data_IF_471292113481
#
_entry.id   IF_471292113481
#
_cell.length_a   1.000
_cell.length_b   1.000
_cell.length_c   1.000
_cell.angle_alpha   90.00
_cell.angle_beta   90.00
_cell.angle_gamma   90.00
#
_symmetry.space_group_name_H-M   'P 1'
#
loop_
_entity.id
_entity.type
_entity.pdbx_description
1 polymer ?
#
# COMPACT_ATOMS: atom_id res chain seq x y z
N UNK A 1 -15.50 -52.24 0.61
CA UNK A 1 -14.55 -51.50 -0.47
C UNK A 1 -14.67 -50.94 -1.64
N UNK A 2 -16.08 -51.50 -2.47
CA UNK A 2 -16.50 -50.59 -3.79
C UNK A 2 -17.06 -49.44 -3.62
N UNK A 3 -17.39 -48.76 -2.03
CA UNK A 3 -17.71 -47.31 -2.04
C UNK A 3 -16.47 -46.75 -2.15
N UNK A 4 -15.29 -47.01 -1.76
CA UNK A 4 -14.30 -46.45 -1.49
C UNK A 4 -13.57 -46.40 -3.00
N UNK A 5 -13.77 -47.36 -3.90
CA UNK A 5 -12.97 -47.12 -5.05
C UNK A 5 -14.14 -46.15 -6.06
N UNK A 6 -15.08 -45.61 -5.50
CA UNK A 6 -15.73 -44.58 -6.53
C UNK A 6 -15.88 -43.41 -5.79
N UNK A 7 -15.23 -42.79 -4.15
CA UNK A 7 -15.07 -41.89 -3.69
C UNK A 7 -13.58 -41.63 -4.13
N UNK A 8 -12.68 -42.13 -4.07
CA UNK A 8 -11.31 -41.98 -4.18
C UNK A 8 -11.12 -41.00 -5.41
N UNK A 9 -11.33 -41.38 -6.81
CA UNK A 9 -11.88 -40.55 -7.89
C UNK A 9 -12.32 -39.37 -8.21
N UNK A 10 -13.81 -39.39 -7.45
CA UNK A 10 -13.94 -38.08 -7.08
C UNK A 10 -13.50 -36.68 -6.43
N UNK A 11 -13.04 -37.22 -5.35
CA UNK A 11 -11.98 -36.33 -4.37
C UNK A 11 -10.93 -35.98 -5.15
N UNK A 12 -10.40 -36.76 -6.00
CA UNK A 12 -8.89 -36.72 -6.71
C UNK A 12 -10.00 -35.07 -8.04
N UNK A 13 -11.18 -34.85 -8.34
CA UNK A 13 -11.34 -34.51 -9.53
C UNK A 13 -12.39 -33.51 -8.92
N UNK A 14 -12.55 -33.45 -8.11
CA UNK A 14 -13.27 -31.96 -6.79
C UNK A 14 -11.82 -30.91 -6.62
N UNK A 15 -10.52 -31.69 -6.57
CA UNK A 15 -9.17 -31.35 -5.98
C UNK A 15 -8.60 -30.79 -7.27
N UNK A 16 -8.44 -31.36 -8.26
CA UNK A 16 -8.22 -31.17 -9.51
C UNK A 16 -9.00 -29.64 -10.28
N UNK A 17 -10.17 -29.67 -9.92
CA UNK A 17 -11.31 -28.50 -9.88
C UNK A 17 -10.74 -26.85 -9.91
N UNK A 18 -10.35 -27.06 -8.09
CA UNK A 18 -10.19 -26.15 -7.15
C UNK A 18 -8.86 -25.52 -7.95
N UNK A 19 -7.82 -26.52 -8.34
CA UNK A 19 -6.42 -26.34 -8.66
C UNK A 19 -6.16 -25.09 -10.09
N UNK A 20 -7.78 -25.79 -10.88
CA UNK A 20 -7.51 -25.37 -12.67
C UNK A 20 -8.25 -24.21 -12.67
N UNK A 21 -9.50 -23.61 -11.59
CA UNK A 21 -10.05 -22.09 -11.44
C UNK A 21 -9.01 -21.26 -10.05
N UNK A 22 -8.17 -21.10 -10.67
CA UNK A 22 -7.23 -20.30 -9.34
C UNK A 22 -8.22 -18.62 -8.83
N UNK A 23 -8.87 -18.42 -8.02
CA UNK A 23 -9.86 -17.36 -7.51
C UNK A 23 -9.05 -16.11 -8.05
N UNK A 24 -9.29 -15.14 -7.95
CA UNK A 24 -8.28 -13.63 -8.52
C UNK A 24 -7.74 -13.54 -6.95
N UNK A 25 -6.54 -14.01 -7.11
CA UNK A 25 -6.13 -12.67 -5.67
C UNK A 25 -5.61 -11.52 -5.89
N UNK A 26 -6.61 -10.79 -5.01
CA UNK A 26 -6.75 -9.25 -5.01
C UNK A 26 -5.17 -8.97 -4.32
N UNK A 27 -4.13 -9.18 -5.17
CA UNK A 27 -2.67 -8.91 -4.38
C UNK A 27 -3.14 -7.05 -4.90
N UNK A 28 -2.00 -6.28 -4.83
CA UNK A 28 -1.88 -4.92 -4.93
C UNK A 28 -2.43 -4.62 -5.72
N UNK A 29 -3.88 -4.04 -6.43
CA UNK A 29 -4.80 -3.18 -7.45
C UNK A 29 -4.21 -2.18 -7.00
N UNK A 30 -3.92 -0.98 -7.79
CA UNK A 30 -3.80 0.30 -7.65
C UNK A 30 -5.46 0.72 -7.36
N UNK A 31 -5.95 0.80 -6.48
CA UNK A 31 -7.38 1.38 -5.90
C UNK A 31 -7.38 2.65 -6.19
N UNK A 32 -8.64 2.64 -7.50
CA UNK A 32 -8.52 3.84 -8.16
C UNK A 32 -9.78 4.98 -7.12
N UNK A 33 -8.49 5.88 -6.03
CA UNK A 33 -9.21 6.23 -5.07
C UNK A 33 -9.54 7.80 -5.32
N UNK A 34 -10.31 8.83 -5.22
CA UNK A 34 -10.68 10.21 -5.71
C UNK A 34 -9.89 10.76 -4.79
N UNK A 35 -9.21 12.15 -5.00
CA UNK A 35 -8.70 13.20 -4.36
C UNK A 35 -8.87 13.85 -3.13
N UNK A 36 -10.59 13.59 -3.02
CA UNK A 36 -11.27 14.05 -1.99
C UNK A 36 -11.36 13.19 -0.98
N UNK A 37 -11.35 11.66 -1.29
CA UNK A 37 -11.35 10.90 -0.57
C UNK A 37 -10.34 9.94 0.16
N UNK A 38 -9.20 10.58 -0.44
CA UNK A 38 -7.53 10.25 -0.66
C UNK A 38 -7.18 11.54 0.82
N UNK A 39 -7.48 12.52 0.78
CA UNK A 39 -7.66 13.63 1.46
C UNK A 39 -8.46 13.55 3.12
N UNK A 40 -9.54 12.81 2.49
CA UNK A 40 -10.34 13.02 4.13
C UNK A 40 -9.71 11.63 4.64
N UNK A 41 -9.19 10.48 4.32
CA UNK A 41 -8.97 8.99 5.18
C UNK A 41 -7.12 9.74 5.45
N UNK A 42 -6.56 10.71 4.99
CA UNK A 42 -4.86 11.00 5.33
C UNK A 42 -5.02 11.75 6.52
N UNK A 43 -4.66 11.41 7.84
CA UNK A 43 -4.19 12.42 8.64
C UNK A 43 -3.20 13.80 8.10
N UNK A 44 -2.01 13.42 7.19
CA UNK A 44 -1.40 14.72 6.84
C UNK A 44 -1.54 14.50 5.50
N UNK A 45 -1.07 15.84 4.36
CA UNK A 45 -1.67 15.96 3.24
C UNK A 45 -0.61 17.13 3.41
N UNK A 46 0.68 16.88 1.70
CA UNK A 46 1.58 18.24 1.76
C UNK A 46 2.27 18.05 0.24
N UNK A 47 2.52 18.92 -0.37
CA UNK A 47 3.60 18.91 -1.84
C UNK A 47 5.05 19.61 -1.28
N UNK A 48 6.20 18.41 -1.03
CA UNK A 48 7.44 18.64 -0.64
C UNK A 48 8.61 18.10 -2.27
N UNK A 49 9.45 18.75 -2.12
CA UNK A 49 10.80 18.14 -2.52
C UNK A 49 11.31 17.05 -1.78
N UNK A 50 11.96 15.57 -2.68
CA UNK A 50 12.72 14.68 -2.13
C UNK A 50 14.23 14.70 -1.66
N UNK A 51 14.60 15.02 -0.89
CA UNK A 51 16.08 15.41 -0.28
C UNK A 51 17.13 14.37 -0.11
N UNK A 52 16.36 13.42 0.43
CA UNK A 52 17.19 12.13 0.80
C UNK A 52 16.07 11.10 0.81
N UNK A 53 16.73 9.58 -0.08
CA UNK A 53 16.17 8.31 -0.17
C UNK A 53 16.59 7.08 0.32
N UNK A 54 16.04 6.40 1.27
CA UNK A 54 16.47 5.47 2.40
C UNK A 54 15.09 4.32 2.94
N UNK A 55 15.36 3.74 3.32
CA UNK A 55 14.22 3.20 4.44
C UNK A 55 12.71 4.03 4.35
N UNK A 56 13.37 5.16 4.52
CA UNK A 56 12.83 6.07 5.10
C UNK A 56 12.54 7.59 4.23
N UNK A 57 11.68 8.27 3.10
CA UNK A 57 12.13 9.35 2.27
C UNK A 57 11.88 10.85 3.33
N UNK A 58 13.12 11.64 3.18
CA UNK A 58 13.07 12.93 3.65
C UNK A 58 12.12 14.01 2.24
N UNK A 59 11.72 14.50 2.86
CA UNK A 59 10.80 15.58 1.99
C UNK A 59 11.21 16.90 3.10
N UNK A 60 11.71 18.03 2.00
CA UNK A 60 11.49 20.00 2.28
C UNK A 60 10.53 19.50 1.74
N UNK A 61 9.50 20.37 3.02
CA UNK A 61 7.73 20.92 2.99
C UNK A 61 8.11 22.20 2.24
N UNK A 62 7.18 21.78 0.21
CA UNK A 62 6.83 23.71 0.13
C UNK A 62 5.55 24.05 0.32
N UNK A 63 4.63 22.84 0.46
CA UNK A 63 2.60 23.56 0.79
C UNK A 63 2.35 22.24 2.18
N UNK A 64 1.82 22.98 3.10
CA UNK A 64 0.62 21.90 3.48
C UNK A 64 -0.77 21.94 3.41
N UNK A 65 -1.35 20.95 2.97
CA UNK A 65 -2.67 21.19 2.76
C UNK A 65 -3.55 20.19 4.11
N UNK A 66 -2.73 19.70 4.79
CA UNK A 66 -3.43 19.13 6.39
C UNK A 66 -2.34 18.69 7.20
N UNK A 67 -2.92 18.67 8.44
CA UNK A 67 -2.01 18.24 9.41
C UNK A 67 -0.90 18.07 10.04
N UNK A 68 -0.29 19.35 9.87
CA UNK A 68 1.18 19.77 10.21
C UNK A 68 1.61 21.10 9.94
N UNK A 69 2.76 21.35 10.49
CA UNK A 69 3.38 23.22 10.42
C UNK A 69 4.70 22.87 10.04
N UNK A 70 5.36 21.43 10.16
CA UNK A 70 6.53 21.08 9.62
C UNK A 70 7.06 21.36 8.23
N UNK A 71 8.32 22.51 8.23
CA UNK A 71 9.01 22.54 7.28
C UNK A 71 9.80 20.88 6.55
N UNK A 72 9.76 19.94 7.27
CA UNK A 72 10.57 18.88 6.74
C UNK A 72 9.65 17.88 7.17
N UNK A 73 9.87 16.83 6.68
CA UNK A 73 9.14 15.53 6.79
C UNK A 73 9.66 14.40 6.37
N UNK A 74 9.69 13.48 7.35
CA UNK A 74 10.06 11.71 7.10
C UNK A 74 8.48 10.88 6.97
N UNK A 75 8.68 10.04 5.34
CA UNK A 75 7.57 9.07 5.08
C UNK A 75 8.59 7.77 5.19
N UNK A 76 8.23 6.85 6.03
CA UNK A 76 8.00 5.80 5.86
C UNK A 76 7.49 4.86 4.68
N UNK A 77 7.53 4.26 3.75
CA UNK A 77 7.72 3.50 2.89
C UNK A 77 7.48 1.92 2.70
N UNK A 78 7.82 1.74 3.76
CA UNK A 78 7.92 -0.14 3.97
C UNK A 78 7.12 -0.91 3.64
N UNK A 79 6.47 -1.10 3.20
CA UNK A 79 4.50 -1.19 2.83
C UNK A 79 4.76 -2.84 2.45
N UNK A 80 6.11 -2.91 2.03
CA UNK A 80 6.13 -4.43 0.97
C UNK A 80 5.87 -4.04 -0.56
N UNK A 81 5.25 -5.14 -1.69
CA UNK A 81 6.03 -5.01 -2.87
C UNK A 81 5.00 -4.20 -3.47
N UNK A 82 4.37 -3.16 -2.86
CA UNK A 82 3.34 -2.21 -3.03
C UNK A 82 3.82 -0.90 -3.23
N UNK A 83 4.82 -0.70 -2.92
CA UNK A 83 6.05 0.55 -1.89
C UNK A 83 5.83 1.53 -3.33
N UNK A 84 5.65 2.92 -3.23
CA UNK A 84 6.09 3.72 -3.84
C UNK A 84 7.43 4.27 -4.16
N UNK A 85 7.73 4.27 -5.42
CA UNK A 85 9.71 4.61 -5.45
C UNK A 85 10.31 6.26 -6.01
N UNK A 86 9.74 6.61 -4.96
CA UNK A 86 10.56 7.96 -4.72
C UNK A 86 11.89 8.72 -5.19
N UNK A 87 12.02 9.60 -6.28
CA UNK A 87 13.24 9.45 -7.19
C UNK A 87 14.15 11.06 -6.15
N UNK A 88 14.92 11.12 -5.39
CA UNK A 88 15.94 11.97 -5.25
C UNK A 88 15.66 13.39 -6.27
N UNK A 89 15.53 14.45 -5.20
CA UNK A 89 14.96 16.11 -6.22
C UNK A 89 13.72 15.75 -6.87
N UNK A 90 13.34 14.80 -6.55
CA UNK A 90 11.54 14.65 -7.33
C UNK A 90 11.00 15.72 -6.19
N UNK A 91 9.56 15.83 -7.18
CA UNK A 91 8.74 17.14 -6.35
C UNK A 91 7.10 16.31 -6.42
N UNK A 92 6.43 16.13 -4.85
CA UNK A 92 5.02 15.01 -4.72
C UNK A 92 3.90 15.49 -4.12
N UNK A 93 3.00 15.37 -4.46
CA UNK A 93 1.90 15.55 -3.44
C UNK A 93 1.97 14.55 -2.87
N UNK A 94 1.86 14.67 -1.35
CA UNK A 94 1.85 13.26 -1.08
C UNK A 94 1.02 13.16 0.32
N UNK A 95 -0.27 12.05 -0.02
CA UNK A 95 -1.22 11.63 1.00
C UNK A 95 -0.34 10.67 2.65
N UNK A 96 -0.06 10.81 3.71
CA UNK A 96 0.13 10.03 4.88
C UNK A 96 -0.57 9.92 6.06
N UNK A 97 -0.67 8.73 6.06
CA UNK A 97 -1.14 8.06 7.30
C UNK A 97 -0.76 8.04 8.87
N UNK A 98 -0.39 8.74 9.90
CA UNK A 98 0.26 8.35 11.19
C UNK A 98 -0.33 7.14 11.83
N UNK A 99 0.99 6.43 11.85
CA UNK A 99 0.78 4.86 12.63
C UNK A 99 1.50 4.77 13.79
N UNK A 100 1.56 3.83 14.58
CA UNK A 100 1.90 3.53 15.99
C UNK A 100 1.84 4.70 16.69
N UNK A 101 2.76 4.39 18.09
CA UNK A 101 2.85 5.67 19.52
C UNK A 101 3.59 6.34 18.96
N UNK A 102 4.28 6.79 18.05
CA UNK A 102 5.12 7.77 17.63
C UNK A 102 4.46 8.60 16.85
N UNK A 103 3.41 8.23 16.24
CA UNK A 103 2.67 8.88 14.96
C UNK A 103 3.61 8.88 14.15
N UNK A 104 4.22 7.91 13.34
CA UNK A 104 5.35 8.06 11.94
C UNK A 104 4.37 8.42 10.96
N UNK A 105 4.45 8.83 10.06
CA UNK A 105 4.41 9.45 8.59
C UNK A 105 4.51 8.02 7.52
N UNK A 106 3.49 6.93 7.46
CA UNK A 106 3.28 6.20 6.12
C UNK A 106 2.82 6.69 4.98
N UNK A 107 2.98 6.19 3.87
CA UNK A 107 1.90 6.06 2.70
C UNK A 107 1.73 4.92 2.55
#
# INVERSE_FOLDING_TARGET
>A
MKRILYILPVVIICSFILIIFPGKSYACDCINVSAEDAFQKNDVVFEGKVIGVGIEVLFEVKKIWKGTTSSQLIVYTNGGDCVFHFVEGGEYLVYSSQRGSEKQLHT
#
